data_IF_131160381106
#
_entry.id   IF_131160381106
#
_cell.length_a   1.000
_cell.length_b   1.000
_cell.length_c   1.000
_cell.angle_alpha   90.00
_cell.angle_beta   90.00
_cell.angle_gamma   90.00
#
_symmetry.space_group_name_H-M   'P 1'
#
loop_
_entity.id
_entity.type
_entity.pdbx_description
1 polymer ?
#
# COMPACT_ATOMS: atom_id res chain seq x y z
N UNK A 1 -6.54 36.32 8.10
CA UNK A 1 -7.61 35.77 8.37
C UNK A 1 -8.55 35.66 9.21
N UNK A 2 -9.90 36.56 9.30
CA UNK A 2 -10.54 36.97 10.88
C UNK A 2 -11.34 35.77 10.97
N UNK A 3 -12.09 35.44 9.82
CA UNK A 3 -12.78 34.08 10.19
C UNK A 3 -12.52 33.33 11.23
N UNK A 4 -11.32 33.13 11.22
CA UNK A 4 -10.99 31.73 12.15
C UNK A 4 -10.67 32.57 13.17
N UNK A 5 -10.15 33.36 13.88
CA UNK A 5 -10.10 34.22 15.00
C UNK A 5 -11.96 34.09 15.86
N UNK A 6 -12.54 34.64 14.70
CA UNK A 6 -14.47 35.03 15.62
C UNK A 6 -14.59 33.55 15.60
N UNK A 7 -14.69 32.63 14.74
CA UNK A 7 -15.01 31.25 15.33
C UNK A 7 -14.26 30.92 16.47
N UNK A 8 -12.76 30.51 16.80
CA UNK A 8 -12.09 30.14 17.76
C UNK A 8 -12.61 31.48 19.04
N UNK A 9 -12.56 32.50 19.17
CA UNK A 9 -13.76 33.59 20.35
C UNK A 9 -15.01 33.22 20.31
N UNK A 10 -15.62 32.61 19.23
CA UNK A 10 -17.07 32.34 19.58
C UNK A 10 -17.39 31.18 20.53
N UNK A 11 -16.35 29.94 19.94
CA UNK A 11 -16.33 28.59 20.74
C UNK A 11 -16.23 29.29 22.13
N UNK A 12 -14.92 29.67 22.30
CA UNK A 12 -14.48 30.13 23.74
C UNK A 12 -15.28 30.77 24.63
N UNK A 13 -16.10 31.53 24.00
CA UNK A 13 -17.79 32.38 24.76
C UNK A 13 -18.60 30.98 25.12
N UNK A 14 -18.69 30.16 24.25
CA UNK A 14 -19.92 28.90 24.72
C UNK A 14 -19.39 28.23 25.13
N UNK A 15 -17.78 27.78 25.59
CA UNK A 15 -17.93 27.26 26.59
C UNK A 15 -17.04 27.61 28.13
N UNK A 16 -17.65 29.28 28.46
CA UNK A 16 -17.85 29.39 29.35
C UNK A 16 -18.91 29.40 30.19
N UNK A 17 -20.00 28.91 28.98
CA UNK A 17 -21.48 29.29 29.54
C UNK A 17 -21.38 27.52 30.34
N UNK A 18 -20.80 26.99 30.04
CA UNK A 18 -20.73 25.43 30.14
C UNK A 18 -19.70 25.44 31.79
N UNK A 19 -20.38 24.32 32.51
CA UNK A 19 -19.64 23.99 33.84
C UNK A 19 -17.52 23.52 33.12
N UNK A 20 -16.88 24.47 34.08
CA UNK A 20 -15.67 23.97 33.24
C UNK A 20 -15.15 23.15 33.52
N UNK A 21 -15.62 21.65 33.99
CA UNK A 21 -15.07 20.37 34.12
C UNK A 21 -16.03 19.11 32.46
N UNK A 22 -17.09 19.86 32.47
CA UNK A 22 -18.04 18.80 31.61
C UNK A 22 -17.61 19.66 30.14
N UNK A 23 -16.98 21.13 30.10
CA UNK A 23 -16.43 21.65 29.14
C UNK A 23 -15.29 21.23 28.62
N UNK A 24 -14.13 20.82 29.37
CA UNK A 24 -13.19 20.67 28.82
C UNK A 24 -12.98 19.06 28.94
N UNK A 25 -13.90 18.14 29.39
CA UNK A 25 -14.41 16.52 29.24
C UNK A 25 -14.95 16.52 27.83
N UNK A 26 -15.81 17.68 27.10
CA UNK A 26 -16.50 17.56 25.73
C UNK A 26 -15.36 18.32 24.88
N UNK A 27 -14.28 19.25 25.21
CA UNK A 27 -14.20 19.91 24.21
C UNK A 27 -12.42 19.55 24.50
N UNK A 28 -11.98 18.47 25.49
CA UNK A 28 -10.31 18.24 24.96
C UNK A 28 -10.14 17.66 23.61
N UNK A 29 -9.43 18.72 23.23
CA UNK A 29 -8.56 18.20 21.77
C UNK A 29 -7.46 17.13 22.23
N UNK A 30 -7.84 16.24 21.23
CA UNK A 30 -7.75 14.91 21.84
C UNK A 30 -6.14 15.09 20.83
N UNK A 31 -5.18 15.32 21.18
CA UNK A 31 -3.51 15.73 20.49
C UNK A 31 -3.46 14.39 20.34
N UNK A 32 -2.21 14.09 19.00
CA UNK A 32 -1.82 12.90 18.82
C UNK A 32 -0.69 12.38 19.88
N UNK A 33 -0.25 12.87 20.96
CA UNK A 33 0.14 12.71 22.01
C UNK A 33 -0.96 11.90 22.77
N UNK A 34 -1.74 11.99 23.12
CA UNK A 34 -3.18 11.26 23.84
C UNK A 34 -3.43 10.24 23.05
N UNK A 35 -3.71 10.39 21.31
CA UNK A 35 -3.95 8.87 20.60
C UNK A 35 -2.54 8.27 20.53
N UNK A 36 -1.68 8.23 20.90
CA UNK A 36 -0.56 7.26 21.06
C UNK A 36 -0.26 6.82 22.46
N UNK A 37 -0.64 7.64 23.77
CA UNK A 37 -0.51 7.10 24.78
C UNK A 37 -1.65 6.03 24.94
N UNK A 38 -3.46 6.24 24.46
CA UNK A 38 -4.34 5.27 24.30
C UNK A 38 -4.23 4.10 23.38
N UNK A 39 -3.27 4.41 22.31
CA UNK A 39 -3.32 3.44 21.51
C UNK A 39 -2.46 2.05 22.29
N UNK A 40 -0.99 2.68 22.81
CA UNK A 40 0.06 1.95 23.84
C UNK A 40 -0.92 1.43 25.08
N UNK A 41 -1.69 1.85 25.56
CA UNK A 41 -2.64 1.41 26.85
C UNK A 41 -3.45 0.30 26.13
N UNK A 42 -4.14 0.21 25.10
CA UNK A 42 -5.05 -0.56 24.51
C UNK A 42 -4.01 -1.67 23.56
N UNK A 43 -3.24 -1.51 23.01
CA UNK A 43 -2.62 -2.41 22.75
C UNK A 43 -1.26 -3.30 22.91
N UNK A 44 -0.03 -2.54 23.69
CA UNK A 44 0.66 -3.01 24.45
C UNK A 44 0.65 -3.90 25.98
N UNK A 45 -0.75 -3.30 26.61
CA UNK A 45 -1.01 -3.64 27.71
C UNK A 45 -2.35 -3.89 27.62
N UNK A 46 -2.91 -4.67 27.02
CA UNK A 46 -4.25 -5.26 26.47
C UNK A 46 -5.31 -4.78 27.33
N UNK A 47 -4.91 -3.38 28.26
CA UNK A 47 -6.62 -2.78 28.22
C UNK A 47 -7.66 -2.59 27.49
N UNK A 48 -9.07 -2.83 28.18
CA UNK A 48 -9.83 -2.27 27.63
C UNK A 48 -10.03 -1.28 27.17
N UNK A 49 -10.93 -0.65 25.95
CA UNK A 49 -11.03 0.88 25.48
C UNK A 49 -12.02 1.31 26.45
N UNK A 50 -12.51 0.58 26.89
CA UNK A 50 -12.96 1.52 28.25
C UNK A 50 -12.23 1.94 29.59
N UNK A 51 -11.25 0.79 30.01
CA UNK A 51 -10.88 1.26 31.00
C UNK A 51 -9.62 2.12 30.35
N UNK A 52 -9.11 1.81 29.83
CA UNK A 52 -7.84 2.92 28.79
C UNK A 52 -8.34 4.13 28.97
N UNK A 53 -9.63 4.42 28.05
CA UNK A 53 -10.47 5.66 27.64
C UNK A 53 -10.31 6.75 29.47
N UNK A 54 -10.60 5.72 30.51
CA UNK A 54 -11.32 6.29 31.62
C UNK A 54 -9.60 6.75 32.54
N UNK A 55 -8.63 5.96 31.92
CA UNK A 55 -7.28 6.25 32.60
C UNK A 55 -6.39 7.50 32.09
N UNK A 56 -6.98 7.63 31.07
CA UNK A 56 -6.34 8.83 30.08
C UNK A 56 -6.88 9.75 30.21
N UNK A 57 -8.17 9.94 30.95
CA UNK A 57 -9.49 10.82 30.96
C UNK A 57 -9.42 11.48 29.61
N UNK A 58 -9.99 10.44 28.66
CA UNK A 58 -10.59 10.86 27.31
C UNK A 58 -12.10 10.09 27.38
N UNK A 59 -12.85 10.66 26.68
CA UNK A 59 -14.14 10.71 26.62
C UNK A 59 -14.19 9.24 25.88
N UNK A 60 -14.94 8.59 26.01
CA UNK A 60 -15.06 6.75 25.45
C UNK A 60 -15.84 7.01 23.62
N UNK A 61 -16.61 8.08 23.48
CA UNK A 61 -16.83 8.39 22.10
C UNK A 61 -15.83 8.67 21.33
N UNK A 62 -14.78 9.38 22.18
CA UNK A 62 -13.20 9.65 20.91
C UNK A 62 -12.75 8.53 20.90
N UNK A 63 -12.05 7.75 22.58
CA UNK A 63 -11.68 6.48 22.50
C UNK A 63 -11.80 5.65 21.10
N UNK A 64 -13.36 5.13 21.37
CA UNK A 64 -14.32 4.14 19.91
C UNK A 64 -13.76 4.89 18.39
N UNK A 65 -13.20 5.95 17.95
CA UNK A 65 -13.40 6.69 17.38
C UNK A 65 -11.73 6.37 16.60
N UNK A 66 -10.56 6.84 17.79
CA UNK A 66 -9.34 6.64 17.37
C UNK A 66 -9.35 4.93 17.21
N UNK A 67 -9.96 3.76 17.70
CA UNK A 67 -9.73 2.87 17.58
C UNK A 67 -10.19 2.28 16.45
N UNK A 68 -11.10 2.59 16.21
CA UNK A 68 -11.36 2.64 14.56
C UNK A 68 -10.70 2.83 13.39
N UNK A 69 -10.40 4.16 13.70
CA UNK A 69 -9.80 4.69 12.66
C UNK A 69 -7.55 3.55 12.36
N UNK A 70 -7.32 3.45 14.05
CA UNK A 70 -6.44 2.65 14.23
C UNK A 70 -6.35 1.31 13.25
N UNK A 71 -7.75 0.54 13.74
CA UNK A 71 -8.15 -1.01 12.88
C UNK A 71 -7.75 -0.79 11.59
N UNK A 72 -8.49 0.69 10.83
CA UNK A 72 -8.76 1.01 9.60
C UNK A 72 -7.02 1.30 8.66
N UNK A 73 -6.39 1.80 9.85
CA UNK A 73 -5.03 2.16 8.87
C UNK A 73 -4.11 0.49 9.11
N UNK A 74 -4.61 -0.36 9.84
CA UNK A 74 -4.02 -1.68 10.24
C UNK A 74 -4.55 -2.44 9.08
N UNK A 75 -5.67 -2.39 8.14
CA UNK A 75 -6.42 -3.12 7.22
C UNK A 75 -5.71 -2.30 5.77
N UNK A 76 -5.77 -1.19 5.75
CA UNK A 76 -5.00 -0.80 4.48
C UNK A 76 -3.53 -1.08 4.31
N UNK A 77 -2.76 -1.43 5.64
CA UNK A 77 -1.47 -1.93 5.15
C UNK A 77 -1.18 -3.35 4.82
N UNK A 78 -2.22 -4.34 5.20
CA UNK A 78 -2.51 -5.08 4.93
C UNK A 78 -2.86 -5.09 3.19
N UNK A 79 -3.60 -4.48 3.16
CA UNK A 79 -3.97 -4.69 1.47
C UNK A 79 -3.00 -3.99 0.51
N UNK A 80 -2.09 -3.19 1.01
CA UNK A 80 -1.03 -2.71 -0.01
C UNK A 80 -0.08 -3.84 -0.32
N UNK A 81 0.38 -4.37 1.17
CA UNK A 81 1.11 -5.61 1.10
C UNK A 81 0.64 -6.84 -0.20
N UNK A 82 -1.08 -6.93 0.13
CA UNK A 82 -0.99 -7.92 -0.96
C UNK A 82 -1.23 -7.41 -2.07
N UNK A 83 -1.64 -6.14 -2.70
CA UNK A 83 -1.15 -5.88 -4.33
C UNK A 83 -0.07 -5.83 -4.30
N UNK A 84 0.99 -5.30 -4.00
CA UNK A 84 2.69 -5.32 -4.67
C UNK A 84 2.75 -7.11 -4.35
N UNK A 85 2.36 -8.15 -3.96
CA UNK A 85 2.50 -9.06 -3.98
C UNK A 85 1.74 -9.50 -5.40
N UNK A 86 0.56 -9.63 -5.63
CA UNK A 86 -0.05 -9.56 -6.92
C UNK A 86 0.85 -8.72 -8.00
N UNK A 87 1.33 -7.47 -8.13
CA UNK A 87 1.66 -6.75 -8.93
C UNK A 87 3.44 -7.67 -9.47
N UNK A 88 3.97 -8.07 -8.06
CA UNK A 88 5.15 -8.78 -8.57
C UNK A 88 4.97 -10.01 -9.25
N UNK A 89 3.91 -10.71 -8.96
CA UNK A 89 3.94 -11.77 -9.66
C UNK A 89 3.04 -11.87 -10.97
N UNK A 90 2.81 -10.73 -10.83
CA UNK A 90 2.00 -10.12 -12.53
C UNK A 90 3.68 -10.00 -13.67
N UNK A 91 4.70 -9.03 -13.41
CA UNK A 91 5.55 -8.86 -13.70
C UNK A 91 6.62 -9.91 -13.93
N UNK A 92 6.63 -10.98 -13.15
CA UNK A 92 7.48 -12.40 -13.20
C UNK A 92 7.05 -13.39 -14.46
N UNK A 93 5.38 -13.35 -14.72
CA UNK A 93 5.10 -14.10 -15.35
C UNK A 93 4.92 -13.64 -16.80
N UNK A 94 4.82 -12.05 -16.86
CA UNK A 94 5.43 -11.13 -17.72
C UNK A 94 6.32 -11.14 -18.50
N UNK A 95 7.45 -11.21 -17.69
CA UNK A 95 9.02 -10.98 -17.79
C UNK A 95 9.02 -12.60 -18.76
N UNK A 96 8.53 -13.89 -18.17
CA UNK A 96 8.50 -15.09 -18.44
C UNK A 96 8.20 -15.20 -19.84
N UNK A 97 6.78 -14.91 -20.42
CA UNK A 97 6.19 -15.29 -21.58
C UNK A 97 7.03 -14.24 -22.97
N UNK A 98 7.82 -13.11 -22.46
CA UNK A 98 8.54 -12.65 -23.20
C UNK A 98 9.89 -13.45 -23.18
N UNK A 99 10.72 -13.96 -22.40
CA UNK A 99 11.47 -14.52 -22.71
C UNK A 99 11.64 -15.88 -23.70
N UNK A 100 10.58 -16.57 -22.92
CA UNK A 100 10.19 -17.89 -24.00
C UNK A 100 9.64 -17.35 -25.27
N UNK A 101 9.02 -16.11 -25.66
CA UNK A 101 8.51 -15.98 -27.35
C UNK A 101 9.76 -15.88 -27.80
N UNK A 102 10.83 -14.74 -27.49
CA UNK A 102 11.95 -14.36 -27.79
C UNK A 102 13.27 -15.43 -28.18
N UNK A 103 13.62 -16.51 -27.21
CA UNK A 103 13.81 -17.91 -27.02
C UNK A 103 13.50 -18.57 -28.34
N UNK A 104 12.28 -18.77 -28.55
CA UNK A 104 11.43 -19.63 -29.73
C UNK A 104 11.81 -18.62 -31.14
N UNK A 105 12.10 -17.57 -31.27
CA UNK A 105 12.00 -16.95 -32.27
C UNK A 105 13.63 -16.87 -32.94
N UNK A 106 14.46 -16.96 -31.81
CA UNK A 106 15.83 -17.23 -31.68
C UNK A 106 16.21 -18.21 -31.91
N UNK A 107 15.24 -19.41 -31.96
CA UNK A 107 15.59 -21.00 -32.52
C UNK A 107 15.18 -21.18 -33.97
N UNK A 108 14.09 -20.36 -34.24
CA UNK A 108 13.68 -20.51 -35.53
C UNK A 108 14.83 -19.78 -36.92
N UNK A 109 14.99 -18.58 -35.94
CA UNK A 109 16.04 -17.91 -36.93
C UNK A 109 17.06 -18.74 -37.33
N UNK A 110 17.91 -19.49 -35.98
CA UNK A 110 19.20 -20.81 -36.09
C UNK A 110 18.18 -21.73 -37.18
N UNK A 111 17.32 -22.16 -37.52
CA UNK A 111 16.88 -23.05 -37.91
C UNK A 111 16.93 -22.36 -39.19
N UNK A 112 16.37 -21.60 -39.40
CA UNK A 112 16.66 -20.93 -40.90
C UNK A 112 17.45 -20.25 -41.63
N UNK A 113 18.99 -19.77 -40.85
CA UNK A 113 20.18 -20.13 -41.26
C UNK A 113 20.91 -21.33 -41.67
N UNK A 114 20.40 -22.22 -40.82
CA UNK A 114 21.32 -23.57 -40.68
C UNK A 114 20.35 -24.03 -42.04
N UNK A 115 19.30 -24.17 -42.69
CA UNK A 115 18.88 -24.72 -43.69
C UNK A 115 19.00 -24.09 -45.09
N UNK A 116 19.62 -22.40 -44.93
CA UNK A 116 19.86 -21.42 -46.18
C UNK A 116 20.99 -21.79 -46.03
N UNK A 117 22.03 -22.59 -45.31
CA UNK A 117 23.73 -22.47 -45.31
C UNK A 117 23.69 -24.24 -45.91
N UNK A 118 22.39 -25.55 -45.51
CA UNK A 118 22.56 -26.45 -46.16
C UNK A 118 22.26 -26.50 -47.44
N UNK A 119 21.53 -25.60 -47.96
CA UNK A 119 21.10 -25.65 -49.50
C UNK A 119 21.96 -24.97 -50.36
N UNK A 120 23.01 -24.02 -49.56
CA UNK A 120 23.88 -23.43 -50.30
C UNK A 120 24.74 -24.15 -50.79
N UNK A 121 25.41 -25.10 -49.69
CA UNK A 121 26.38 -26.16 -49.84
C UNK A 121 26.01 -27.35 -50.89
N UNK A 122 24.72 -27.25 -50.96
CA UNK A 122 24.10 -28.34 -52.27
C UNK A 122 24.56 -28.05 -53.28
N UNK A 123 23.52 -26.53 -53.73
CA UNK A 123 23.81 -25.79 -55.08
C UNK A 123 24.93 -25.65 -55.67
N UNK A 124 26.23 -26.07 -54.72
CA UNK A 124 27.84 -25.50 -54.86
C UNK A 124 28.55 -27.02 -55.69
N UNK A 125 27.83 -28.54 -54.72
CA UNK A 125 28.39 -29.75 -55.14
C UNK A 125 27.54 -29.76 -56.17
N UNK A 126 26.39 -29.95 -56.79
CA UNK A 126 25.58 -30.57 -58.13
C UNK A 126 25.80 -29.59 -59.43
N UNK A 127 27.35 -28.50 -59.13
CA UNK A 127 27.45 -28.11 -60.37
C UNK A 127 28.88 -28.09 -60.61
N UNK A 128 29.32 -28.71 -60.35
CA UNK A 128 31.21 -29.32 -60.44
C UNK A 128 30.86 -30.69 -61.48
N UNK A 129 30.46 -31.61 -61.62
CA UNK A 129 30.07 -32.91 -61.93
C UNK A 129 29.10 -32.69 -63.34
N UNK A 130 29.23 -31.59 -63.52
CA UNK A 130 28.69 -31.52 -65.09
C UNK A 130 30.01 -31.05 -66.43
N UNK A 131 31.32 -30.92 -66.00
CA UNK A 131 31.70 -30.48 -66.63
C UNK A 131 33.50 -31.52 -66.55
N UNK A 132 33.42 -32.65 -66.62
CA UNK A 132 34.18 -33.92 -66.54
C UNK A 132 34.15 -34.33 -67.77
#
# INVERSE_FOLDING_TARGET
>A
MKILDDIKQQVEKEMLKFDPRLAQKKYLKVTQSIKDLFLKAVVSEKQTIKSAANSIGINYSSAKAIWAEFRRKKQKKHKEESDQKIENQLVKRCSYKILNGCNKIKKFFMEIKCSVSQNMNSSLFCKLDSHI
#
